data_IF_634445500185
#
_entry.id   IF_634445500185
#
_cell.length_a   1.000
_cell.length_b   1.000
_cell.length_c   1.000
_cell.angle_alpha   90.00
_cell.angle_beta   90.00
_cell.angle_gamma   90.00
#
_symmetry.space_group_name_H-M   'P 1'
#
loop_
_entity.id
_entity.type
_entity.pdbx_description
1 polymer ?
#
# COMPACT_ATOMS: atom_id res chain seq x y z
N UNK A 1 2.09 5.38 15.46
CA UNK A 1 2.00 5.36 14.46
C UNK A 1 3.27 5.44 13.48
N UNK A 2 4.48 4.94 13.16
CA UNK A 2 5.50 5.29 12.22
C UNK A 2 5.00 5.79 10.60
N UNK A 3 4.94 6.81 10.44
CA UNK A 3 4.13 6.98 8.91
C UNK A 3 4.84 6.32 7.69
N UNK A 4 6.52 6.48 7.62
CA UNK A 4 7.26 6.21 6.90
C UNK A 4 7.25 4.74 6.76
N UNK A 5 7.02 3.52 7.42
CA UNK A 5 6.82 2.24 7.84
C UNK A 5 5.54 1.81 7.71
N UNK A 6 4.43 2.50 7.53
CA UNK A 6 2.91 2.26 6.90
C UNK A 6 3.22 2.47 5.37
N UNK A 7 3.66 3.54 4.82
CA UNK A 7 4.27 3.96 3.45
C UNK A 7 5.01 2.98 3.20
N UNK A 8 6.01 2.39 3.77
CA UNK A 8 7.29 0.79 3.24
C UNK A 8 6.10 -0.12 2.92
N UNK A 9 5.59 -0.75 4.29
CA UNK A 9 4.57 -1.89 4.10
C UNK A 9 3.56 -1.71 3.53
N UNK A 10 2.77 -0.57 3.07
CA UNK A 10 1.35 -0.31 1.78
C UNK A 10 2.63 -0.67 0.05
N UNK A 11 3.44 -0.06 -0.21
CA UNK A 11 4.16 -0.20 -0.94
C UNK A 11 4.82 -1.68 -1.01
N UNK A 12 5.04 -2.29 -0.25
CA UNK A 12 5.58 -3.98 -0.45
C UNK A 12 4.63 -5.01 -1.07
N UNK A 13 3.00 -4.13 -0.08
CA UNK A 13 1.93 -4.97 -0.44
C UNK A 13 1.19 -5.05 -1.97
N UNK A 14 1.23 -3.44 -2.36
CA UNK A 14 0.69 -3.82 -3.79
C UNK A 14 1.77 -3.80 -4.56
N UNK A 15 1.33 -3.62 -6.32
CA UNK A 15 1.84 -3.98 -7.08
C UNK A 15 2.45 -2.59 -8.06
N UNK A 16 3.55 -2.39 -8.36
CA UNK A 16 3.42 -1.19 -9.15
C UNK A 16 3.14 0.37 -8.31
N UNK A 17 2.96 -0.07 -6.88
CA UNK A 17 2.42 0.97 -6.23
C UNK A 17 3.24 2.08 -6.10
N UNK A 18 4.96 1.66 -5.88
CA UNK A 18 5.75 3.37 -5.85
C UNK A 18 5.53 3.97 -7.16
N UNK A 19 5.55 3.73 -8.07
CA UNK A 19 5.64 4.29 -9.55
C UNK A 19 3.63 5.05 -9.98
N UNK A 20 3.22 4.36 -9.01
CA UNK A 20 1.68 4.82 -9.15
C UNK A 20 1.40 5.95 -8.29
N UNK A 21 2.19 5.51 -7.44
CA UNK A 21 1.61 6.59 -6.04
C UNK A 21 2.66 8.06 -6.31
N UNK A 22 4.02 7.67 -7.30
CA UNK A 22 5.11 9.08 -7.35
C UNK A 22 4.06 9.70 -8.83
N UNK A 23 3.56 9.12 -9.50
CA UNK A 23 2.52 9.87 -10.59
C UNK A 23 1.08 10.89 -9.82
N UNK A 24 0.70 10.23 -8.87
CA UNK A 24 -0.43 10.60 -8.23
C UNK A 24 -0.14 12.08 -7.65
N UNK A 25 0.89 11.74 -6.80
CA UNK A 25 1.56 12.98 -6.06
C UNK A 25 2.41 14.10 -6.81
N UNK A 26 2.90 13.52 -7.85
CA UNK A 26 3.77 14.76 -9.01
C UNK A 26 4.96 14.44 -8.63
N UNK A 27 5.59 13.52 -8.14
CA UNK A 27 6.51 13.20 -7.66
C UNK A 27 7.87 12.26 -8.37
N UNK A 28 9.20 12.33 -8.09
CA UNK A 28 10.08 10.85 -8.16
C UNK A 28 9.82 10.00 -7.55
N UNK A 29 10.17 8.78 -8.35
CA UNK A 29 9.27 7.52 -7.87
C UNK A 29 11.21 7.17 -6.67
N UNK A 30 11.87 7.84 -7.08
CA UNK A 30 13.23 7.97 -5.64
C UNK A 30 12.62 8.57 -4.65
N UNK A 31 12.01 10.05 -4.85
CA UNK A 31 11.71 10.27 -3.76
C UNK A 31 10.32 9.43 -3.05
N UNK A 32 9.56 9.00 -3.09
CA UNK A 32 8.98 7.60 -2.66
C UNK A 32 9.49 6.73 -1.78
N UNK A 33 10.75 6.32 -2.65
CA UNK A 33 11.58 5.25 -1.98
C UNK A 33 12.19 6.12 -0.85
N UNK A 34 12.93 7.21 -0.86
CA UNK A 34 13.52 7.54 0.32
C UNK A 34 13.03 8.24 1.44
N UNK A 35 11.40 8.27 1.10
CA UNK A 35 10.15 9.21 2.19
C UNK A 35 10.17 7.72 3.02
N UNK A 36 9.52 5.95 2.70
CA UNK A 36 9.58 4.96 2.69
C UNK A 36 10.72 4.36 3.91
N UNK A 37 12.09 4.86 3.30
CA UNK A 37 13.05 4.34 3.76
C UNK A 37 13.72 5.28 5.15
N UNK A 38 13.19 6.69 4.69
CA UNK A 38 14.22 7.65 5.23
C UNK A 38 14.18 7.90 7.14
N UNK A 39 14.66 8.22 7.01
CA UNK A 39 14.78 9.03 9.12
C UNK A 39 14.17 9.83 9.36
N UNK A 40 13.72 10.84 8.55
CA UNK A 40 12.82 12.44 8.27
C UNK A 40 11.66 11.59 8.53
N UNK A 41 10.75 11.74 9.89
CA UNK A 41 9.38 11.40 10.14
C UNK A 41 8.24 12.26 8.77
N UNK A 42 7.14 11.49 8.45
CA UNK A 42 6.82 12.67 7.53
C UNK A 42 5.43 13.22 8.19
N UNK A 43 5.19 14.35 8.15
CA UNK A 43 4.88 15.78 8.44
C UNK A 43 3.08 15.47 8.82
N UNK A 44 2.19 15.41 9.47
CA UNK A 44 1.05 15.76 9.07
C UNK A 44 0.26 15.96 7.83
N UNK A 45 0.14 17.46 7.24
CA UNK A 45 -0.39 17.86 5.82
C UNK A 45 0.87 16.83 4.85
N UNK A 46 1.44 16.53 5.02
CA UNK A 46 2.19 15.33 3.94
C UNK A 46 1.40 13.99 3.94
N UNK A 47 1.53 13.56 4.98
CA UNK A 47 0.76 12.28 5.30
C UNK A 47 -1.07 12.47 4.66
N UNK A 48 -1.26 13.41 5.02
CA UNK A 48 -2.70 13.56 4.31
C UNK A 48 -2.75 13.73 2.55
N UNK A 49 -1.85 14.06 2.42
CA UNK A 49 -1.47 14.41 0.47
C UNK A 49 -1.09 12.62 0.59
N UNK A 50 -0.25 12.05 0.76
CA UNK A 50 0.11 10.70 0.71
C UNK A 50 -1.08 9.47 0.94
N UNK A 51 -1.96 9.55 1.91
CA UNK A 51 -3.00 8.93 2.11
C UNK A 51 -4.24 9.03 1.13
N UNK A 52 -4.31 10.31 0.81
CA UNK A 52 -5.53 10.61 -0.46
C UNK A 52 -4.96 9.90 -1.66
N UNK A 53 -3.36 10.00 -1.88
CA UNK A 53 -2.63 9.54 -3.26
C UNK A 53 -3.02 7.73 -3.26
N UNK A 54 -2.53 6.99 -2.03
CA UNK A 54 -2.78 5.63 -1.58
C UNK A 54 -4.24 5.65 -2.31
N UNK A 55 -5.14 6.12 -1.62
CA UNK A 55 -6.20 5.97 -1.95
C UNK A 55 -6.82 5.89 -3.72
N UNK A 56 -6.56 6.58 -4.37
CA UNK A 56 -6.49 7.03 -5.68
C UNK A 56 -5.70 5.53 -6.06
N UNK A 57 -4.85 5.28 -6.03
CA UNK A 57 -3.70 4.20 -6.43
C UNK A 57 -4.78 2.53 -6.08
N UNK A 58 -5.04 2.59 -4.81
CA UNK A 58 -5.84 1.44 -4.96
C UNK A 58 -7.20 1.16 -5.06
N UNK A 59 -8.49 1.93 -5.99
CA UNK A 59 -9.20 2.42 -6.53
C UNK A 59 -8.72 1.87 -8.35
N UNK A 60 -7.66 2.51 -8.68
CA UNK A 60 -6.92 1.80 -9.80
C UNK A 60 -6.57 0.01 -9.70
N UNK A 61 -6.18 -0.26 -8.46
CA UNK A 61 -5.50 -1.31 -8.21
C UNK A 61 -6.75 -2.70 -8.07
N UNK A 62 -8.04 -2.01 -7.73
CA UNK A 62 -9.27 -2.77 -7.51
C UNK A 62 -10.04 -3.25 -9.29
N UNK A 63 -9.64 -2.40 -9.78
CA UNK A 63 -10.13 -2.62 -11.49
C UNK A 63 -9.56 -4.10 -12.50
N UNK A 64 -8.64 -4.23 -11.65
CA UNK A 64 -7.83 -5.69 -12.27
C UNK A 64 -7.84 -6.62 -11.22
N UNK A 65 -8.51 -7.86 -12.12
CA UNK A 65 -8.54 -9.35 -11.11
C UNK A 65 -6.75 -9.65 -10.75
N UNK A 66 -6.15 -9.70 -11.61
CA UNK A 66 -4.97 -9.67 -11.46
C UNK A 66 -4.26 -9.10 -10.32
N UNK A 67 -4.48 -7.78 -9.94
CA UNK A 67 -3.36 -6.90 -9.28
C UNK A 67 -4.36 -7.62 -7.74
N UNK A 68 -5.78 -7.86 -7.66
CA UNK A 68 -6.53 -7.83 -6.75
C UNK A 68 -5.30 -9.33 -5.78
N UNK A 69 -5.75 -10.16 -6.98
CA UNK A 69 -5.18 -11.90 -6.91
C UNK A 69 -3.81 -11.65 -6.10
N UNK A 70 -3.04 -10.84 -7.02
CA UNK A 70 -1.17 -10.72 -6.54
C UNK A 70 -1.30 -10.03 -5.46
N UNK A 71 -2.04 -9.29 -4.91
CA UNK A 71 -2.25 -8.43 -3.78
C UNK A 71 -2.75 -9.06 -2.74
N UNK A 72 -3.66 -10.17 -3.09
CA UNK A 72 -4.00 -11.01 -1.36
C UNK A 72 -2.96 -12.33 -1.75
N UNK A 73 -1.98 -12.62 -2.23
CA UNK A 73 -0.81 -13.61 -2.20
C UNK A 73 0.52 -12.78 -1.77
N UNK A 74 0.36 -11.30 -1.74
CA UNK A 74 1.83 -10.90 -1.00
C UNK A 74 0.90 -10.31 0.29
N UNK A 75 -0.03 -10.24 0.90
CA UNK A 75 -0.48 -10.12 1.85
C UNK A 75 -0.74 -11.30 3.19
N UNK A 76 -1.04 -12.56 2.33
CA UNK A 76 -1.39 -13.46 2.77
C UNK A 76 0.12 -13.52 2.97
N UNK A 77 1.37 -13.84 2.70
CA UNK A 77 2.58 -13.70 3.08
C UNK A 77 3.20 -12.88 3.86
N UNK A 78 2.87 -11.95 3.98
CA UNK A 78 3.30 -10.67 4.87
C UNK A 78 2.61 -10.81 6.66
N UNK A 79 1.59 -11.59 6.18
CA UNK A 79 0.43 -12.16 7.41
C UNK A 79 0.95 -12.60 8.44
N UNK A 80 1.97 -13.30 7.89
CA UNK A 80 2.88 -14.82 9.13
C UNK A 80 4.30 -13.36 9.68
N UNK A 81 4.30 -12.25 9.51
CA UNK A 81 5.53 -11.57 10.00
C UNK A 81 5.77 -11.59 11.07
N UNK A 82 6.79 -11.46 11.94
CA UNK A 82 7.66 -11.27 13.40
C UNK A 82 7.43 -10.26 13.92
N UNK A 83 6.98 -9.04 12.73
CA UNK A 83 6.90 -8.04 13.34
C UNK A 83 5.10 -7.52 13.40
N UNK A 84 4.63 -7.09 14.27
CA UNK A 84 3.24 -7.26 14.59
C UNK A 84 2.50 -5.98 13.39
N UNK A 85 2.94 -5.09 13.15
CA UNK A 85 3.11 -3.88 12.83
C UNK A 85 2.65 -4.53 11.14
N UNK A 86 3.80 -5.08 10.47
CA UNK A 86 3.81 -5.54 9.31
C UNK A 86 2.24 -6.40 9.30
N UNK A 87 2.52 -7.48 10.25
CA UNK A 87 1.73 -8.57 10.75
C UNK A 87 0.12 -8.33 10.53
N UNK A 88 -0.21 -6.96 11.62
CA UNK A 88 -1.73 -6.43 11.38
C UNK A 88 -1.93 -5.67 10.07
N UNK A 89 -1.14 -4.82 9.57
CA UNK A 89 -1.38 -4.18 8.33
C UNK A 89 -1.76 -5.52 7.03
N UNK A 90 -0.95 -6.46 6.91
CA UNK A 90 -1.38 -7.04 6.06
C UNK A 90 -2.62 -8.37 5.84
N UNK A 91 -3.01 -8.22 7.46
CA UNK A 91 -4.74 -9.15 7.52
C UNK A 91 -5.34 -8.18 7.19
N UNK A 92 -5.51 -6.86 7.38
CA UNK A 92 -6.15 -5.87 6.81
C UNK A 92 -6.15 -5.55 5.35
N UNK A 93 -4.99 -5.22 4.68
CA UNK A 93 -4.98 -5.73 3.26
C UNK A 93 -5.39 -7.31 2.87
N UNK A 94 -5.10 -7.72 3.27
CA UNK A 94 -5.51 -9.47 3.14
C UNK A 94 -7.49 -9.78 2.98
N UNK A 95 -7.84 -8.89 4.55
CA UNK A 95 -9.58 -9.15 4.29
C UNK A 95 -10.04 -8.32 3.30
N UNK A 96 -9.43 -6.48 3.04
CA UNK A 96 -9.81 -6.15 2.15
C UNK A 96 -9.70 -6.93 0.58
N UNK A 97 -8.73 -7.05 0.38
CA UNK A 97 -8.42 -7.18 -0.69
C UNK A 97 -9.49 -8.74 -1.57
N UNK A 98 -9.54 -9.85 -0.28
CA UNK A 98 -10.70 -10.35 -0.45
C UNK A 98 -12.07 -10.45 -0.86
N UNK A 99 -12.63 -9.03 0.07
CA UNK A 99 -14.14 -8.84 -0.01
C UNK A 99 -13.96 -8.42 -1.67
N UNK A 100 -12.75 -7.38 -2.27
CA UNK A 100 -12.94 -7.19 -3.75
C UNK A 100 -12.68 -8.41 -4.35
N UNK A 101 -12.16 -9.22 -4.04
CA UNK A 101 -12.23 -10.20 -5.53
C UNK A 101 -13.81 -10.95 -5.04
N UNK A 102 -14.38 -11.40 -4.23
CA UNK A 102 -15.58 -11.92 -4.17
C UNK A 102 -16.60 -10.64 -4.79
N UNK A 103 -16.68 -10.03 -4.77
CA UNK A 103 -17.60 -8.71 -5.53
C UNK A 103 -17.09 -9.11 -6.82
N UNK A 104 -16.09 -9.08 -7.37
CA UNK A 104 -15.90 -9.08 -8.73
C UNK A 104 -15.96 -10.55 -9.20
N UNK A 105 -16.13 -11.22 -8.55
CA UNK A 105 -16.87 -12.83 -8.62
C UNK A 105 -17.95 -12.88 -8.99
N UNK A 106 -19.00 -11.44 -8.63
CA UNK A 106 -20.25 -11.83 -8.41
C UNK A 106 -20.83 -11.16 -9.79
#
# INVERSE_FOLDING_TARGET
MNKNKVLKIWLELGIGRGTAIAKALNVSRQFIHSTAHGNKGISNTSWEAFTYAMSIVELDEMRSQKNVEQNIVKAARNSHSRDSEVKNMSLAELDKWVDVLGRLAA
#
